data_IF_064488733042
#
_entry.id   IF_064488733042
#
_cell.length_a   1.000
_cell.length_b   1.000
_cell.length_c   1.000
_cell.angle_alpha   90.00
_cell.angle_beta   90.00
_cell.angle_gamma   90.00
#
_symmetry.space_group_name_H-M   'P 1'
#
loop_
_entity.id
_entity.type
_entity.pdbx_description
1 polymer ?
#
# COMPACT_ATOMS: atom_id res chain seq x y z
N UNK A 1 9.98 20.23 6.80
CA UNK A 1 10.82 19.34 6.36
C UNK A 1 10.47 19.38 4.56
N UNK A 2 11.33 19.58 3.91
CA UNK A 2 11.39 19.52 2.67
C UNK A 2 12.04 18.39 2.24
N UNK A 3 11.46 17.14 1.84
CA UNK A 3 11.78 16.08 1.04
C UNK A 3 12.88 16.14 0.18
N UNK A 4 14.08 16.24 0.06
CA UNK A 4 14.87 16.43 -1.53
C UNK A 4 15.09 15.08 -1.88
N UNK A 5 14.04 14.72 -3.16
CA UNK A 5 14.87 13.57 -3.29
C UNK A 5 16.04 13.85 -4.54
N UNK A 6 17.20 13.45 -4.55
CA UNK A 6 17.95 13.14 -5.09
C UNK A 6 18.41 12.05 -5.59
N UNK A 7 18.45 11.33 -6.79
CA UNK A 7 19.19 10.35 -6.75
C UNK A 7 19.84 11.10 -8.24
N UNK A 8 21.26 10.65 -8.15
CA UNK A 8 22.20 11.02 -9.37
C UNK A 8 22.61 9.67 -9.73
N UNK A 9 22.31 9.38 -11.61
CA UNK A 9 23.15 8.61 -12.21
C UNK A 9 23.16 9.14 -13.40
N UNK A 10 24.04 9.04 -14.17
CA UNK A 10 24.71 9.79 -15.62
C UNK A 10 23.79 9.69 -16.57
N UNK A 11 23.69 11.02 -17.00
CA UNK A 11 23.46 11.19 -18.61
C UNK A 11 21.97 11.42 -18.96
N UNK A 12 20.92 11.58 -18.32
CA UNK A 12 19.69 12.04 -18.37
C UNK A 12 19.26 12.98 -17.03
N UNK A 13 19.18 14.03 -17.66
CA UNK A 13 17.54 14.56 -16.69
C UNK A 13 16.27 13.75 -16.30
N UNK A 14 16.31 12.40 -15.45
CA UNK A 14 14.91 12.19 -15.20
C UNK A 14 14.06 13.04 -14.74
N UNK A 15 13.12 13.80 -15.44
CA UNK A 15 12.02 14.33 -14.69
C UNK A 15 11.55 13.56 -14.08
N UNK A 16 11.15 14.18 -12.58
CA UNK A 16 9.99 13.06 -12.08
C UNK A 16 8.92 12.69 -12.92
N UNK A 17 8.49 11.35 -13.50
CA UNK A 17 7.52 11.29 -14.02
C UNK A 17 6.34 11.87 -13.55
N UNK A 18 5.73 13.28 -13.79
CA UNK A 18 4.42 13.99 -13.08
C UNK A 18 3.40 13.85 -13.98
N UNK A 19 3.54 12.98 -15.07
CA UNK A 19 2.25 12.96 -15.92
C UNK A 19 1.45 11.52 -15.50
N UNK A 20 2.10 10.79 -14.79
CA UNK A 20 1.89 9.01 -14.49
C UNK A 20 0.32 9.55 -13.74
N UNK A 21 -0.16 8.67 -14.50
CA UNK A 21 -1.87 8.60 -13.06
C UNK A 21 -2.37 7.35 -13.31
N UNK A 22 -3.02 6.86 -12.58
CA UNK A 22 -3.21 5.08 -12.45
C UNK A 22 -4.65 4.97 -11.65
N UNK A 23 -5.42 5.13 -12.15
CA UNK A 23 -6.96 4.23 -11.06
C UNK A 23 -6.84 2.96 -10.59
N UNK A 24 -7.03 2.75 -9.35
CA UNK A 24 -6.80 1.39 -9.29
C UNK A 24 -7.99 1.31 -7.78
N UNK A 25 -8.27 0.22 -7.90
CA UNK A 25 -9.10 -0.79 -6.49
C UNK A 25 -7.83 -1.40 -5.73
N UNK A 26 -8.18 -1.33 -4.66
CA UNK A 26 -7.25 -2.31 -3.80
C UNK A 26 -8.04 -3.15 -2.65
N UNK A 27 -8.06 -4.18 -2.39
CA UNK A 27 -7.90 -5.03 -1.06
C UNK A 27 -6.79 -5.21 -0.17
N UNK A 28 -6.92 -4.23 0.75
CA UNK A 28 -5.57 -4.40 1.74
C UNK A 28 -6.37 -5.44 3.04
N UNK A 29 -5.64 -6.43 3.27
CA UNK A 29 -5.95 -7.43 4.09
C UNK A 29 -4.92 -7.99 4.93
N UNK A 30 -5.30 -7.75 6.80
CA UNK A 30 -4.42 -8.41 7.28
C UNK A 30 -4.83 -9.87 7.51
N UNK A 31 -3.77 -10.59 7.61
CA UNK A 31 -4.13 -12.14 7.60
C UNK A 31 -3.97 -12.82 9.15
N UNK A 32 -5.36 -13.05 8.92
CA UNK A 32 -5.51 -13.78 10.04
C UNK A 32 -4.84 -15.74 9.74
N UNK A 33 -3.42 -16.28 10.63
CA UNK A 33 -2.89 -16.86 9.96
C UNK A 33 -3.41 -18.54 10.85
N UNK A 34 -4.39 -18.14 11.74
CA UNK A 34 -5.50 -19.38 12.22
C UNK A 34 -6.58 -20.09 11.29
N UNK A 35 -7.19 -18.84 10.88
CA UNK A 35 -8.55 -19.01 10.13
C UNK A 35 -8.29 -17.60 8.80
N UNK A 36 -8.20 -18.01 7.83
CA UNK A 36 -8.26 -16.87 6.61
C UNK A 36 -10.24 -15.92 6.79
N UNK A 37 -10.83 -16.91 7.59
CA UNK A 37 -12.28 -15.87 7.24
C UNK A 37 -11.96 -15.04 7.98
N UNK A 38 -11.36 -14.87 9.05
CA UNK A 38 -11.51 -14.00 10.37
C UNK A 38 -9.79 -12.95 10.06
N UNK A 39 -9.27 -13.09 8.57
CA UNK A 39 -8.53 -11.94 8.38
C UNK A 39 -9.48 -10.80 7.90
N UNK A 40 -8.60 -9.74 8.43
CA UNK A 40 -9.36 -8.55 8.23
C UNK A 40 -9.01 -7.53 7.04
N UNK A 41 -10.38 -7.04 6.54
CA UNK A 41 -9.60 -6.18 5.00
C UNK A 41 -10.32 -4.99 4.96
N UNK A 42 -10.39 -3.89 4.12
CA UNK A 42 -10.36 -2.91 3.52
C UNK A 42 -10.28 -2.36 2.46
N UNK A 43 -11.59 -1.97 1.77
CA UNK A 43 -11.30 -1.74 -0.20
C UNK A 43 -11.01 -0.43 0.23
N UNK A 44 -10.08 -0.05 -0.72
CA UNK A 44 -9.62 1.77 -1.73
C UNK A 44 -9.89 1.70 -2.60
N UNK A 45 -10.35 2.45 -3.77
CA UNK A 45 -10.73 3.11 -4.40
C UNK A 45 -10.03 4.79 -4.82
N UNK A 46 -8.85 4.57 -5.49
CA UNK A 46 -8.13 5.75 -5.83
C UNK A 46 -7.16 6.02 -6.94
N UNK A 47 -7.09 7.26 -7.18
CA UNK A 47 -6.50 7.76 -8.16
C UNK A 47 -5.03 7.81 -8.17
N UNK A 48 -4.33 7.27 -8.23
CA UNK A 48 -2.69 7.59 -8.00
C UNK A 48 -1.97 8.22 -8.45
N UNK A 49 -0.93 9.27 -8.32
CA UNK A 49 -0.06 10.10 -9.15
C UNK A 49 0.67 10.58 -8.36
N UNK A 50 1.60 11.46 -9.21
CA UNK A 50 3.13 12.21 -8.07
C UNK A 50 2.54 12.63 -6.96
N UNK A 51 1.78 13.07 -6.65
CA UNK A 51 1.33 14.02 -5.23
C UNK A 51 0.37 13.00 -4.44
N UNK A 52 -0.09 11.88 -4.94
CA UNK A 52 -0.88 11.37 -4.14
C UNK A 52 -0.34 9.67 -4.53
N UNK A 53 0.64 9.48 -4.33
CA UNK A 53 1.51 8.04 -5.14
C UNK A 53 0.95 7.03 -3.79
N UNK A 54 0.31 7.05 -2.64
CA UNK A 54 0.13 6.37 -1.76
C UNK A 54 -1.43 6.46 -1.54
N UNK A 55 -2.19 5.62 -0.86
CA UNK A 55 -3.51 5.80 -0.28
C UNK A 55 -3.40 4.51 0.69
N UNK A 56 -4.45 4.87 1.41
CA UNK A 56 -4.69 3.20 2.92
C UNK A 56 -5.52 3.90 3.76
N UNK A 57 -4.81 3.53 4.96
CA UNK A 57 -5.92 3.91 6.38
C UNK A 57 -4.66 4.33 7.66
N UNK A 58 -4.24 4.87 7.95
CA UNK A 58 -3.41 4.89 8.93
C UNK A 58 -3.96 4.71 10.40
N UNK A 59 -5.07 4.43 10.45
CA UNK A 59 -5.64 3.51 11.71
C UNK A 59 -7.15 2.35 10.75
N UNK A 60 -5.87 1.42 10.53
CA UNK A 60 -6.27 -0.32 9.69
C UNK A 60 -6.38 -0.74 10.86
N UNK A 61 -6.27 -1.21 11.69
CA UNK A 61 -6.63 -2.28 12.99
C UNK A 61 -5.71 -1.49 14.34
N UNK A 62 -6.63 -1.57 15.69
CA UNK A 62 -5.53 -1.07 16.63
C UNK A 62 -4.49 -2.04 16.69
N UNK A 63 -3.54 -1.39 17.27
CA UNK A 63 -2.07 -1.80 17.27
C UNK A 63 -2.34 -3.45 18.64
N UNK A 64 -3.06 -2.82 19.65
CA UNK A 64 -3.12 -4.25 20.55
C UNK A 64 -3.97 -5.24 20.11
N UNK A 65 -4.84 -5.48 19.36
CA UNK A 65 -5.46 -6.38 18.64
C UNK A 65 -4.22 -6.88 17.39
N UNK A 66 -3.55 -6.57 16.52
CA UNK A 66 -2.58 -7.16 15.71
C UNK A 66 -1.86 -7.91 16.69
N UNK A 67 -1.20 -7.33 17.40
CA UNK A 67 -0.40 -7.86 18.58
C UNK A 67 -0.77 -9.04 19.86
N UNK A 68 -1.73 -8.88 19.40
CA UNK A 68 -2.29 -10.23 20.50
C UNK A 68 -2.42 -11.32 20.15
N UNK A 69 -1.51 -12.24 20.55
CA UNK A 69 -1.19 -13.66 20.38
C UNK A 69 -2.39 -14.68 20.54
N UNK A 70 -3.40 -14.31 20.75
CA UNK A 70 -4.81 -14.85 20.84
C UNK A 70 -5.65 -14.58 19.55
N UNK A 71 -5.21 -13.33 18.88
CA UNK A 71 -5.89 -13.36 17.73
C UNK A 71 -5.68 -13.93 16.38
N UNK A 72 -4.85 -14.38 16.26
CA UNK A 72 -4.14 -14.99 15.07
C UNK A 72 -4.07 -14.42 13.75
N UNK A 73 -2.98 -13.01 14.31
CA UNK A 73 -2.79 -11.75 13.34
C UNK A 73 -1.09 -12.19 13.49
N UNK A 74 -0.58 -12.36 14.30
CA UNK A 74 0.86 -12.56 14.61
C UNK A 74 1.57 -13.79 15.18
N UNK A 75 2.06 -14.82 14.76
CA UNK A 75 3.07 -15.37 14.94
C UNK A 75 4.53 -15.42 14.91
N UNK A 76 5.25 -15.90 15.34
CA UNK A 76 6.53 -15.33 15.46
C UNK A 76 7.51 -14.11 15.33
N UNK A 77 6.39 -12.91 15.91
CA UNK A 77 6.75 -11.68 15.78
C UNK A 77 6.45 -11.51 14.44
N UNK A 78 5.78 -11.79 13.89
CA UNK A 78 5.43 -11.65 12.25
C UNK A 78 4.28 -11.43 11.80
N UNK A 79 3.46 -10.21 11.28
CA UNK A 79 1.83 -9.81 10.82
C UNK A 79 2.66 -10.36 9.25
N UNK A 80 1.02 -10.76 8.79
CA UNK A 80 1.24 -10.82 6.86
C UNK A 80 0.29 -9.56 6.57
N UNK A 81 0.64 -8.92 5.45
CA UNK A 81 -0.47 -8.33 5.33
C UNK A 81 -0.17 -8.78 3.30
N UNK A 82 -1.37 -8.51 3.05
CA UNK A 82 -1.95 -9.03 1.62
C UNK A 82 -2.51 -7.62 0.90
N UNK A 83 -2.17 -7.80 -0.79
CA UNK A 83 -2.61 -6.49 -1.41
C UNK A 83 -3.49 -7.27 -2.71
N UNK A 84 -4.28 -7.29 -2.59
CA UNK A 84 -4.89 -7.28 -3.97
C UNK A 84 -5.54 -5.82 -4.77
N UNK A 85 -4.69 -5.89 -6.30
CA UNK A 85 -5.26 -4.49 -6.43
C UNK A 85 -5.50 -5.20 -8.09
N UNK A 86 -6.49 -3.78 -8.27
CA UNK A 86 -7.36 -3.92 -9.57
C UNK A 86 -6.96 -2.74 -10.32
N UNK A 87 -5.51 -2.29 -11.10
CA UNK A 87 -5.76 -1.79 -11.51
C UNK A 87 -6.07 -1.04 -13.22
N UNK A 88 -6.57 0.37 -13.70
CA UNK A 88 -7.14 0.53 -14.75
C UNK A 88 -5.48 0.71 -15.48
N UNK A 89 -5.65 0.82 -16.96
CA UNK A 89 -4.77 0.97 -18.05
C UNK A 89 -4.00 2.72 -17.65
N UNK A 90 -2.64 2.82 -17.15
CA UNK A 90 -2.21 4.02 -16.90
C UNK A 90 -2.35 5.03 -18.23
N UNK A 91 -2.55 6.40 -17.19
CA UNK A 91 -2.25 7.97 -18.44
C UNK A 91 -0.71 8.32 -18.39
N UNK A 92 -0.16 8.79 -19.38
CA UNK A 92 1.16 9.87 -19.32
C UNK A 92 2.43 8.55 -18.95
N UNK A 93 2.30 7.42 -19.27
CA UNK A 93 2.97 6.70 -19.26
C UNK A 93 3.28 5.93 -20.90
N UNK A 94 4.81 6.31 -21.22
CA UNK A 94 4.96 5.99 -22.32
C UNK A 94 5.88 4.04 -22.74
#
# INVERSE_FOLDING_TARGET
MTTSDSTITAGGVVSPNRSWSCHAQAVLKIINYRDDEKSFSRRISHLFFHKENDWGFSNFMAWSEVTDPEKGFIDDDKVTFEVFVQADAPHGVA
#
